data_IF_082649727387
#
_entry.id   IF_082649727387
#
_cell.length_a   1.000
_cell.length_b   1.000
_cell.length_c   1.000
_cell.angle_alpha   90.00
_cell.angle_beta   90.00
_cell.angle_gamma   90.00
#
_symmetry.space_group_name_H-M   'P 1'
#
loop_
_entity.id
_entity.type
_entity.pdbx_description
1 polymer ?
#
# COMPACT_ATOMS: atom_id res chain seq x y z
N UNK A 1 28.65 31.78 50.78
CA UNK A 1 29.14 33.07 49.51
C UNK A 1 28.82 31.99 48.71
N UNK A 2 27.87 31.31 47.63
CA UNK A 2 27.04 32.38 46.88
C UNK A 2 27.49 31.96 45.74
N UNK A 3 27.55 31.59 44.26
CA UNK A 3 25.79 31.60 43.47
C UNK A 3 26.43 30.33 42.83
N UNK A 4 24.84 29.80 42.72
CA UNK A 4 24.08 28.92 41.88
C UNK A 4 23.65 29.90 40.04
N UNK A 5 24.45 29.04 39.41
CA UNK A 5 23.47 29.35 38.26
C UNK A 5 22.45 28.45 37.47
N UNK A 6 20.91 29.03 37.35
CA UNK A 6 19.59 28.30 36.96
C UNK A 6 19.78 28.44 35.62
N UNK A 7 20.06 28.17 34.75
CA UNK A 7 19.16 28.15 33.23
C UNK A 7 17.55 27.50 33.26
N UNK A 8 17.19 28.20 32.75
CA UNK A 8 15.59 28.33 32.09
C UNK A 8 15.94 28.95 30.77
N UNK A 9 15.61 27.05 30.14
CA UNK A 9 15.07 27.60 28.45
C UNK A 9 13.59 27.40 28.46
N UNK A 10 13.12 28.46 27.84
CA UNK A 10 11.77 28.56 27.97
C UNK A 10 10.90 27.85 26.54
N UNK A 11 9.98 26.56 26.61
CA UNK A 11 8.89 26.19 25.52
C UNK A 11 9.02 27.63 25.28
N UNK A 12 8.69 27.66 23.49
CA UNK A 12 7.51 28.45 22.75
C UNK A 12 7.11 27.07 22.13
N UNK A 13 5.81 27.55 22.54
CA UNK A 13 4.56 26.86 21.65
C UNK A 13 4.01 27.56 20.61
N UNK A 14 4.26 27.21 19.29
CA UNK A 14 4.00 27.91 18.10
C UNK A 14 2.73 27.14 17.62
N UNK A 15 1.07 27.97 17.82
CA UNK A 15 0.20 27.18 17.73
C UNK A 15 0.09 27.99 16.98
N UNK A 16 -0.59 27.74 15.34
CA UNK A 16 -0.93 27.82 13.94
C UNK A 16 -2.69 27.44 13.60
N UNK A 17 -3.49 28.24 14.31
CA UNK A 17 -4.50 28.17 13.61
C UNK A 17 -4.90 29.21 12.26
N UNK A 18 -5.46 28.37 11.43
CA UNK A 18 -5.78 28.62 9.75
C UNK A 18 -7.37 28.15 10.07
N UNK A 19 -8.24 29.37 10.39
CA UNK A 19 -9.86 28.47 10.24
C UNK A 19 -9.94 29.90 9.04
N UNK A 20 -10.65 28.81 7.91
CA UNK A 20 -11.48 29.67 7.37
C UNK A 20 -12.85 29.06 7.21
N UNK A 21 -13.94 29.83 7.21
CA UNK A 21 -15.32 29.14 7.25
C UNK A 21 -16.05 30.33 6.10
N UNK A 22 -16.74 29.60 5.42
CA UNK A 22 -18.04 29.55 4.80
C UNK A 22 -18.00 30.34 4.28
N UNK A 23 -18.56 30.55 2.47
CA UNK A 23 -19.84 31.16 2.54
C UNK A 23 -20.77 30.23 1.13
N UNK A 24 -21.83 29.71 1.06
CA UNK A 24 -22.94 29.28 0.70
C UNK A 24 -23.81 31.07 -0.22
N UNK A 25 -24.29 31.21 -1.51
CA UNK A 25 -24.97 31.99 -1.34
C UNK A 25 -25.94 31.13 -3.00
N UNK A 26 -27.19 31.10 -2.74
CA UNK A 26 -28.21 31.18 -3.65
C UNK A 26 -28.95 32.09 -4.17
N UNK A 27 -29.40 32.19 -5.08
CA UNK A 27 -30.62 32.68 -5.30
C UNK A 27 -30.27 33.88 -7.09
N UNK A 28 -31.89 33.11 -7.11
CA UNK A 28 -32.30 33.62 -8.87
C UNK A 28 -32.46 35.12 -8.79
N UNK A 29 -32.79 35.40 -10.14
CA UNK A 29 -34.02 36.23 -10.39
C UNK A 29 -34.73 36.32 -12.11
N UNK A 30 -35.41 35.65 -12.42
CA UNK A 30 -36.25 35.09 -13.72
C UNK A 30 -36.44 36.41 -14.51
N UNK A 31 -36.82 36.19 -15.91
CA UNK A 31 -37.99 36.52 -16.70
C UNK A 31 -38.03 36.25 -18.07
N UNK A 32 -39.21 35.43 -17.76
CA UNK A 32 -40.53 35.43 -18.44
C UNK A 32 -40.70 34.83 -20.09
N UNK A 33 -41.17 33.77 -20.56
CA UNK A 33 -42.55 33.59 -20.75
C UNK A 33 -43.07 33.35 -22.45
N UNK A 34 -43.42 32.83 -23.33
CA UNK A 34 -44.66 32.11 -22.89
C UNK A 34 -44.50 31.08 -24.31
N UNK A 35 -45.26 29.60 -24.07
CA UNK A 35 -46.90 29.66 -23.48
C UNK A 35 -47.22 27.90 -24.37
N UNK A 36 -48.15 27.18 -24.26
CA UNK A 36 -48.65 26.70 -23.23
C UNK A 36 -49.07 25.02 -23.15
N UNK A 37 -49.72 24.65 -21.68
CA UNK A 37 -50.35 23.44 -21.23
C UNK A 37 -51.52 22.59 -21.90
N UNK A 38 -52.41 22.21 -21.19
CA UNK A 38 -51.85 21.01 -19.91
C UNK A 38 -52.42 19.94 -20.45
N UNK A 39 -51.72 18.70 -19.58
CA UNK A 39 -52.30 18.37 -18.14
C UNK A 39 -53.55 17.53 -17.73
N UNK A 40 -53.15 15.81 -17.77
CA UNK A 40 -53.66 15.04 -15.97
C UNK A 40 -54.78 14.58 -16.04
N UNK A 41 -55.20 13.12 -15.80
CA UNK A 41 -55.55 12.55 -15.17
C UNK A 41 -56.86 12.52 -14.06
N UNK A 42 -57.82 11.24 -14.17
CA UNK A 42 -58.12 10.43 -13.63
C UNK A 42 -59.72 10.70 -12.89
N UNK A 43 -60.69 10.17 -12.82
CA UNK A 43 -61.44 9.73 -11.87
C UNK A 43 -62.33 8.54 -12.40
N UNK A 44 -62.97 7.37 -11.44
CA UNK A 44 -63.60 6.45 -11.23
C UNK A 44 -65.13 6.02 -11.89
N UNK A 45 -65.30 4.99 -11.98
CA UNK A 45 -66.29 4.18 -10.95
C UNK A 45 -65.97 2.28 -11.74
N UNK A 46 -66.98 1.60 -10.16
CA UNK A 46 -67.09 0.26 -10.47
C UNK A 46 -68.72 -0.20 -10.73
N UNK A 47 -68.83 -1.19 -11.26
CA UNK A 47 -69.69 -2.66 -10.78
C UNK A 47 -70.11 -3.36 -11.73
N UNK A 48 -70.49 -4.53 -11.45
CA UNK A 48 -70.62 -5.39 -10.90
C UNK A 48 -71.11 -6.67 -11.36
N UNK A 49 -70.90 -8.04 -10.85
CA UNK A 49 -71.67 -9.73 -10.29
C UNK A 49 -71.71 -10.22 -11.81
N UNK A 50 -71.08 -11.90 -12.21
CA UNK A 50 -72.26 -12.63 -11.57
C UNK A 50 -71.52 -14.10 -11.82
N UNK A 51 -71.79 -15.21 -11.28
CA UNK A 51 -71.76 -16.71 -11.44
C UNK A 51 -71.41 -17.10 -12.53
N UNK A 52 -70.88 -18.32 -12.94
CA UNK A 52 -71.24 -19.83 -13.13
C UNK A 52 -69.89 -20.64 -13.11
N UNK A 53 -69.73 -21.60 -12.20
CA UNK A 53 -69.47 -23.28 -12.08
C UNK A 53 -68.93 -23.47 -13.44
N UNK A 54 -68.13 -24.82 -13.30
CA UNK A 54 -67.44 -26.18 -13.64
C UNK A 54 -66.39 -25.99 -14.84
N UNK A 55 -65.38 -26.59 -14.23
CA UNK A 55 -64.54 -27.82 -14.92
C UNK A 55 -63.27 -27.66 -15.69
N UNK A 56 -62.69 -29.03 -14.62
CA UNK A 56 -62.15 -29.72 -15.35
C UNK A 56 -60.14 -29.38 -15.83
N UNK A 57 -59.63 -30.61 -15.54
CA UNK A 57 -58.29 -30.96 -15.95
C UNK A 57 -57.41 -29.97 -16.69
N UNK A 58 -56.11 -29.67 -15.96
CA UNK A 58 -54.62 -30.07 -16.32
C UNK A 58 -53.54 -29.80 -14.95
N UNK A 59 -52.89 -31.23 -14.81
CA UNK A 59 -52.04 -31.32 -13.75
C UNK A 59 -51.18 -30.85 -14.93
N UNK A 60 -50.27 -29.59 -14.33
CA UNK A 60 -48.79 -29.53 -14.93
C UNK A 60 -47.86 -30.19 -14.22
N UNK A 61 -47.34 -30.52 -14.19
CA UNK A 61 -46.37 -31.00 -13.83
C UNK A 61 -45.06 -30.65 -14.07
N UNK A 62 -44.99 -29.12 -13.07
CA UNK A 62 -43.79 -27.81 -12.75
C UNK A 62 -42.58 -29.31 -12.72
N UNK A 63 -41.72 -29.46 -13.88
CA UNK A 63 -40.67 -30.40 -13.85
C UNK A 63 -39.96 -29.05 -13.15
N UNK A 64 -38.68 -30.13 -12.26
CA UNK A 64 -37.92 -29.27 -11.26
C UNK A 64 -36.83 -29.00 -12.12
N UNK A 65 -36.60 -27.32 -12.01
CA UNK A 65 -35.78 -26.55 -12.58
C UNK A 65 -34.43 -27.46 -11.70
N UNK A 66 -33.18 -27.87 -12.84
CA UNK A 66 -31.77 -27.96 -12.23
C UNK A 66 -31.63 -27.08 -10.87
N UNK A 67 -31.12 -27.84 -9.78
CA UNK A 67 -30.65 -26.69 -8.64
C UNK A 67 -29.36 -26.33 -9.55
N UNK A 68 -28.77 -25.29 -9.59
CA UNK A 68 -27.97 -24.62 -9.65
C UNK A 68 -26.70 -25.22 -9.11
N UNK A 69 -25.93 -25.86 -9.93
CA UNK A 69 -24.57 -26.60 -9.43
C UNK A 69 -23.99 -25.48 -8.62
N UNK A 70 -23.69 -25.37 -7.01
CA UNK A 70 -22.73 -24.88 -6.57
C UNK A 70 -21.57 -24.79 -6.93
N UNK A 71 -20.81 -24.12 -8.04
CA UNK A 71 -19.19 -23.96 -8.53
C UNK A 71 -18.58 -23.93 -7.33
N UNK A 72 -17.74 -25.34 -6.92
CA UNK A 72 -17.07 -25.33 -5.72
C UNK A 72 -16.04 -24.50 -6.05
N UNK A 73 -15.99 -23.24 -5.67
CA UNK A 73 -15.16 -22.56 -5.82
C UNK A 73 -13.76 -22.45 -5.50
N UNK A 74 -12.29 -23.33 -6.33
CA UNK A 74 -11.44 -23.87 -6.48
C UNK A 74 -10.46 -22.69 -6.00
N UNK A 75 -10.22 -22.87 -4.78
CA UNK A 75 -9.43 -22.08 -3.93
C UNK A 75 -8.03 -22.76 -3.59
N UNK A 76 -6.77 -21.90 -4.51
CA UNK A 76 -5.60 -22.87 -4.50
C UNK A 76 -5.20 -21.76 -3.58
N UNK A 77 -3.91 -22.90 -2.58
CA UNK A 77 -3.12 -22.24 -1.48
C UNK A 77 -2.17 -21.37 -1.46
N UNK A 78 -1.68 -20.43 -1.44
CA UNK A 78 -0.75 -19.53 -1.69
C UNK A 78 0.66 -19.45 -0.52
N UNK A 79 -0.03 -19.45 0.32
CA UNK A 79 0.69 -19.68 2.02
C UNK A 79 -0.02 -20.27 3.00
N UNK A 80 0.38 -20.33 4.23
CA UNK A 80 -0.55 -21.00 5.48
C UNK A 80 0.62 -21.21 6.45
N UNK A 81 0.33 -20.66 7.83
CA UNK A 81 0.44 -21.04 9.60
C UNK A 81 -0.58 -22.22 9.98
N UNK A 82 -0.54 -23.35 9.54
CA UNK A 82 -1.20 -24.22 9.89
C UNK A 82 -2.12 -24.60 11.22
N UNK A 83 -0.55 -24.24 12.10
CA UNK A 83 -0.82 -24.07 13.83
C UNK A 83 -1.78 -23.43 14.11
N UNK A 84 -1.37 -22.14 13.45
CA UNK A 84 -2.56 -20.77 13.65
C UNK A 84 -3.64 -20.49 13.22
N UNK A 85 -4.13 -21.58 11.95
CA UNK A 85 -5.20 -21.93 11.22
C UNK A 85 -5.27 -20.82 10.02
N UNK A 86 -4.46 -20.00 10.10
CA UNK A 86 -3.87 -18.83 8.83
C UNK A 86 -3.69 -19.43 7.38
N UNK A 87 -4.49 -19.22 6.46
CA UNK A 87 -4.10 -19.58 5.40
C UNK A 87 -4.81 -18.12 4.08
N UNK A 88 -3.76 -18.45 3.65
CA UNK A 88 -3.95 -17.01 2.03
C UNK A 88 -4.23 -18.00 0.98
N UNK A 89 -5.59 -17.80 0.25
CA UNK A 89 -6.09 -18.70 -1.12
C UNK A 89 -5.62 -17.80 -2.01
N UNK A 90 -5.12 -17.82 -3.64
CA UNK A 90 -5.48 -17.34 -4.90
C UNK A 90 -7.18 -17.68 -4.93
N UNK A 91 -7.83 -16.48 -4.90
CA UNK A 91 -8.77 -16.22 -5.84
C UNK A 91 -9.10 -16.08 -7.68
N UNK A 92 -10.06 -17.08 -8.39
CA UNK A 92 -10.35 -17.16 -9.47
C UNK A 92 -11.26 -15.40 -9.85
N UNK A 93 -11.36 -15.08 -10.86
CA UNK A 93 -10.06 -14.57 -11.75
C UNK A 93 -9.02 -14.11 -11.16
N UNK A 94 -8.92 -13.33 -9.67
CA UNK A 94 -7.90 -11.88 -9.68
C UNK A 94 -8.39 -11.80 -8.19
N UNK A 95 -7.30 -11.78 -7.52
CA UNK A 95 -7.27 -11.26 -5.81
C UNK A 95 -7.36 -12.43 -4.59
N UNK A 96 -6.77 -12.64 -3.65
CA UNK A 96 -6.96 -13.19 -2.51
C UNK A 96 -7.65 -13.47 -1.29
N UNK A 97 -8.11 -15.00 -1.01
CA UNK A 97 -8.78 -14.70 0.47
C UNK A 97 -8.15 -15.41 1.25
N UNK A 98 -8.09 -14.35 2.48
CA UNK A 98 -7.22 -14.67 3.50
C UNK A 98 -8.52 -15.48 4.79
N UNK A 99 -8.27 -16.33 5.61
CA UNK A 99 -9.09 -17.16 6.47
C UNK A 99 -7.61 -17.69 7.69
N UNK A 100 -8.49 -17.28 8.62
CA UNK A 100 -8.02 -17.27 10.15
C UNK A 100 -9.16 -17.55 10.84
N UNK A 101 -8.68 -19.43 11.24
CA UNK A 101 -9.96 -19.52 11.90
C UNK A 101 -10.89 -19.43 11.34
N UNK A 102 -12.24 -19.38 12.02
CA UNK A 102 -13.65 -19.00 11.04
C UNK A 102 -13.56 -18.09 10.62
N UNK A 103 -12.76 -16.84 10.86
CA UNK A 103 -13.24 -15.65 9.86
C UNK A 103 -12.00 -15.92 8.32
N UNK A 104 -13.13 -15.32 7.61
CA UNK A 104 -12.77 -14.70 6.12
C UNK A 104 -12.69 -13.70 5.56
N UNK A 105 -12.10 -12.96 4.94
CA UNK A 105 -12.15 -11.78 3.85
C UNK A 105 -11.54 -11.92 2.73
N UNK A 106 -11.96 -11.48 1.46
CA UNK A 106 -11.27 -11.55 0.22
C UNK A 106 -10.99 -9.94 0.21
N UNK A 107 -9.81 -10.18 -0.72
CA UNK A 107 -8.98 -8.77 -1.27
C UNK A 107 -8.67 -8.76 -2.59
N UNK A 108 -8.65 -7.82 -3.48
CA UNK A 108 -8.17 -7.84 -4.81
C UNK A 108 -6.98 -7.70 -4.91
N UNK A 109 -5.73 -7.75 -3.95
CA UNK A 109 -4.11 -8.09 -3.72
C UNK A 109 -3.75 -8.69 -5.28
N UNK A 110 -2.89 -8.32 -5.79
CA UNK A 110 -1.89 -8.57 -6.87
C UNK A 110 -0.93 -10.19 -6.06
N UNK A 111 -1.23 -11.09 -6.34
CA UNK A 111 -0.49 -12.25 -5.47
C UNK A 111 0.62 -12.62 -5.83
N UNK A 112 0.63 -12.35 -7.41
CA UNK A 112 1.37 -13.57 -8.23
C UNK A 112 2.04 -12.38 -9.61
N UNK A 113 3.22 -12.72 -9.66
CA UNK A 113 3.92 -12.09 -10.86
C UNK A 113 4.26 -13.37 -12.01
N UNK A 114 4.88 -12.89 -13.39
CA UNK A 114 5.97 -13.99 -13.91
C UNK A 114 6.99 -14.39 -12.99
N UNK A 115 7.67 -14.40 -12.14
CA UNK A 115 8.51 -14.96 -11.79
C UNK A 115 7.91 -16.46 -10.65
N UNK A 116 6.52 -15.89 -10.31
CA UNK A 116 5.74 -17.07 -9.37
C UNK A 116 5.87 -16.81 -7.64
N UNK A 117 6.50 -16.01 -7.08
CA UNK A 117 7.38 -16.38 -6.00
C UNK A 117 5.84 -16.33 -4.99
N UNK A 118 6.23 -17.26 -4.28
CA UNK A 118 4.45 -17.06 -3.65
C UNK A 118 4.94 -16.39 -2.21
N UNK A 119 3.74 -15.84 -1.80
CA UNK A 119 3.02 -15.08 -0.66
C UNK A 119 3.86 -15.66 0.65
N UNK A 120 4.47 -14.29 1.64
CA UNK A 120 5.23 -14.72 2.75
C UNK A 120 4.12 -14.17 3.77
N UNK A 121 3.57 -15.44 4.94
CA UNK A 121 3.22 -15.10 6.16
C UNK A 121 4.08 -15.37 7.43
N UNK A 122 3.75 -13.85 8.27
CA UNK A 122 4.15 -14.05 9.66
C UNK A 122 3.24 -13.73 10.65
N UNK A 123 3.63 -14.23 11.95
CA UNK A 123 2.98 -13.36 12.85
C UNK A 123 4.00 -12.57 13.79
N UNK A 124 3.16 -11.87 14.85
CA UNK A 124 4.72 -10.95 15.59
C UNK A 124 3.52 -9.88 15.85
N UNK A 125 3.95 -9.51 17.48
CA UNK A 125 3.08 -8.32 17.96
C UNK A 125 4.23 -7.20 17.68
N UNK A 126 3.78 -6.50 16.52
CA UNK A 126 4.15 -5.61 15.86
C UNK A 126 4.09 -4.20 16.23
N UNK A 127 2.83 -3.90 16.57
CA UNK A 127 2.44 -2.68 17.44
C UNK A 127 3.07 -2.52 18.89
N UNK A 128 3.01 -3.57 19.95
CA UNK A 128 3.57 -3.91 21.10
C UNK A 128 1.95 -4.03 22.22
N UNK A 129 1.17 -4.06 21.47
CA UNK A 129 0.02 -4.17 22.30
C UNK A 129 -0.57 -5.45 23.41
N UNK A 130 0.57 -6.56 22.80
CA UNK A 130 1.12 -7.71 23.69
C UNK A 130 -0.11 -8.78 22.80
N UNK A 131 -0.93 -8.46 21.65
CA UNK A 131 -1.73 -9.32 20.69
C UNK A 131 -0.48 -9.71 19.33
N UNK A 132 -0.98 -10.39 18.59
CA UNK A 132 -0.10 -10.68 17.45
C UNK A 132 -1.10 -10.38 16.54
N UNK A 133 -0.26 -9.40 15.31
CA UNK A 133 -0.51 -9.16 13.91
C UNK A 133 -0.53 -10.26 13.05
N UNK A 134 -0.74 -10.13 11.97
CA UNK A 134 -0.16 -10.98 10.80
C UNK A 134 0.64 -10.21 9.71
N UNK A 135 0.90 -10.13 9.73
CA UNK A 135 2.37 -9.62 8.67
C UNK A 135 2.12 -10.75 7.03
N UNK A 136 1.55 -9.63 5.74
CA UNK A 136 1.15 -10.96 4.42
C UNK A 136 2.69 -9.76 3.91
N UNK A 137 3.74 -10.58 3.09
CA UNK A 137 4.30 -10.02 1.93
C UNK A 137 4.13 -10.37 0.40
N UNK A 138 3.80 -9.60 -0.28
CA UNK A 138 3.34 -10.28 -1.51
C UNK A 138 4.29 -9.56 -2.29
N UNK A 139 4.69 -10.55 -3.88
CA UNK A 139 5.54 -9.87 -4.76
C UNK A 139 4.76 -9.42 -5.77
N UNK A 140 4.53 -8.31 -6.07
CA UNK A 140 3.66 -7.80 -7.00
C UNK A 140 4.02 -7.06 -8.15
N UNK A 141 5.40 -6.93 -8.18
CA UNK A 141 5.99 -6.47 -9.55
C UNK A 141 6.97 -7.19 -9.45
N UNK A 142 7.30 -7.61 -10.82
CA UNK A 142 8.51 -7.96 -11.27
C UNK A 142 9.21 -7.87 -12.53
N UNK A 143 10.66 -7.38 -12.85
CA UNK A 143 10.99 -7.77 -14.24
C UNK A 143 12.67 -6.78 -14.28
N UNK A 144 13.03 -6.47 -15.51
CA UNK A 144 14.26 -5.50 -16.19
C UNK A 144 13.93 -4.53 -14.49
N UNK A 145 14.95 -4.41 -13.56
CA UNK A 145 15.25 -3.21 -13.30
C UNK A 145 13.87 -2.80 -12.24
N UNK A 146 12.83 -3.98 -12.07
CA UNK A 146 11.20 -4.10 -11.28
C UNK A 146 11.68 -5.32 -10.41
N UNK A 147 11.74 -5.07 -8.65
CA UNK A 147 11.04 -5.95 -7.77
C UNK A 147 10.19 -5.44 -6.92
N UNK A 148 9.38 -5.33 -6.39
CA UNK A 148 8.19 -5.12 -5.84
C UNK A 148 7.67 -5.68 -4.75
N UNK A 149 7.64 -5.35 -3.76
CA UNK A 149 6.73 -6.24 -2.51
C UNK A 149 6.01 -5.48 -1.91
N UNK A 150 5.27 -5.65 -1.57
CA UNK A 150 3.63 -4.67 -0.56
C UNK A 150 3.70 -5.64 0.55
N UNK A 151 3.90 -4.79 1.96
CA UNK A 151 3.19 -5.18 3.19
C UNK A 151 1.53 -5.18 3.49
N UNK A 152 1.09 -6.03 3.48
CA UNK A 152 -0.10 -6.21 4.73
C UNK A 152 -0.19 -6.66 5.65
N UNK A 153 -0.89 -5.42 7.26
CA UNK A 153 -0.28 -6.10 8.33
C UNK A 153 -2.32 -6.31 8.24
N UNK A 154 -2.64 -7.67 9.22
CA UNK A 154 -3.93 -7.53 9.90
C UNK A 154 -3.94 -7.94 10.86
N UNK A 155 -5.02 -7.08 11.54
CA UNK A 155 -5.43 -7.29 12.83
C UNK A 155 -6.67 -8.10 13.24
N UNK A 156 -6.38 -8.82 14.41
CA UNK A 156 -7.17 -10.02 14.99
C UNK A 156 -7.83 -9.93 15.98
N UNK A 157 -8.19 -8.67 15.86
CA UNK A 157 -8.83 -7.93 17.23
C UNK A 157 -10.02 -8.98 17.38
N UNK A 158 -10.35 -9.21 18.64
CA UNK A 158 -11.49 -10.41 19.35
C UNK A 158 -13.10 -9.32 19.42
N UNK A 159 -13.81 -10.28 19.38
CA UNK A 159 -15.63 -10.03 19.34
C UNK A 159 -16.45 -9.06 18.58
N UNK A 160 -15.10 -8.98 17.31
CA UNK A 160 -15.93 -8.48 16.17
C UNK A 160 -16.22 -9.11 15.24
N UNK A 161 -17.38 -9.48 14.47
CA UNK A 161 -18.13 -10.09 13.67
C UNK A 161 -17.46 -9.57 11.87
N UNK A 162 -16.44 -8.54 12.48
CA UNK A 162 -16.52 -8.11 10.86
C UNK A 162 -14.96 -8.32 10.69
N UNK A 163 -14.77 -8.51 8.74
CA UNK A 163 -13.94 -9.31 7.84
C UNK A 163 -12.28 -8.57 8.97
N UNK A 164 -11.21 -9.27 8.61
CA UNK A 164 -9.86 -8.93 9.07
C UNK A 164 -9.59 -7.90 8.22
N UNK A 165 -9.25 -6.82 9.68
CA UNK A 165 -9.21 -5.77 8.56
C UNK A 165 -7.71 -5.92 8.55
N UNK A 166 -7.21 -4.79 7.76
CA UNK A 166 -5.80 -5.25 6.77
C UNK A 166 -5.58 -3.58 6.48
N UNK A 167 -4.35 -3.56 6.62
CA UNK A 167 -3.45 -1.97 6.63
C UNK A 167 -2.72 -2.60 5.24
N UNK A 168 -2.56 -1.46 4.61
CA UNK A 168 -1.40 -2.02 3.45
C UNK A 168 -0.26 -0.60 3.55
N UNK A 169 0.84 -0.92 3.59
CA UNK A 169 1.95 0.13 3.60
C UNK A 169 2.19 0.37 2.30
N UNK A 170 1.29 1.52 1.73
CA UNK A 170 1.20 1.68 0.79
C UNK A 170 2.51 2.89 0.20
N UNK A 171 2.89 2.56 -0.99
CA UNK A 171 3.92 3.30 -2.09
C UNK A 171 4.03 4.77 -2.06
N UNK A 172 2.95 5.45 -2.12
CA UNK A 172 3.13 6.76 -1.64
C UNK A 172 3.81 7.29 -0.19
N UNK A 173 3.35 6.53 0.65
CA UNK A 173 4.13 6.79 2.06
C UNK A 173 5.25 6.82 2.19
N UNK A 174 6.04 5.40 1.95
CA UNK A 174 7.48 5.46 2.40
C UNK A 174 8.17 5.87 1.63
N UNK A 175 7.74 6.24 0.03
CA UNK A 175 8.27 7.08 -1.01
C UNK A 175 8.81 8.43 -0.92
N UNK A 176 6.94 9.25 -0.13
CA UNK A 176 6.86 10.74 0.20
C UNK A 176 8.18 10.95 1.29
N UNK A 177 8.36 9.88 2.66
CA UNK A 177 9.67 9.43 3.83
C UNK A 177 10.87 9.64 2.83
N UNK A 178 11.16 8.85 2.17
CA UNK A 178 12.41 8.45 1.68
C UNK A 178 12.82 9.75 0.76
N UNK A 179 12.13 10.52 -0.27
CA UNK A 179 12.68 11.23 -1.37
C UNK A 179 13.17 12.42 -0.24
N UNK A 180 12.65 12.68 1.31
CA UNK A 180 12.74 13.55 2.01
C UNK A 180 13.85 13.59 2.51
N UNK A 181 14.02 12.58 3.26
CA UNK A 181 15.35 11.86 4.48
C UNK A 181 16.64 11.76 3.48
N UNK A 182 16.36 11.29 2.02
CA UNK A 182 17.53 10.56 1.18
C UNK A 182 18.05 11.96 0.12
N UNK A 183 19.23 11.89 0.30
CA UNK A 183 19.98 13.07 -0.65
C UNK A 183 21.16 12.26 -1.56
N UNK A 184 21.18 12.87 -2.24
CA UNK A 184 22.52 12.64 -3.31
C UNK A 184 23.36 13.84 -4.13
N UNK A 185 24.46 13.91 -3.99
CA UNK A 185 25.38 14.95 -4.45
C UNK A 185 26.21 14.08 -5.25
N UNK A 186 26.74 14.69 -6.61
CA UNK A 186 28.18 14.08 -7.14
C UNK A 186 29.09 15.50 -7.22
N UNK A 187 30.24 15.29 -7.21
CA UNK A 187 31.32 15.77 -7.18
C UNK A 187 32.59 15.39 -7.41
N UNK A 188 33.25 15.85 -8.39
CA UNK A 188 34.92 15.63 -8.41
C UNK A 188 36.07 15.63 -7.77
N UNK A 189 36.85 14.38 -6.82
CA UNK A 189 37.41 15.31 -5.58
C UNK A 189 39.15 13.91 -6.19
N UNK A 190 40.08 15.02 -6.53
CA UNK A 190 41.26 14.07 -7.05
C UNK A 190 41.43 14.08 -8.61
N UNK A 191 40.82 14.15 -9.40
CA UNK A 191 39.95 13.53 -10.71
C UNK A 191 39.27 12.19 -10.72
N UNK A 192 38.81 12.13 -9.71
CA UNK A 192 37.96 10.72 -9.79
C UNK A 192 36.44 11.51 -9.28
N UNK A 193 35.33 10.77 -9.40
CA UNK A 193 34.31 11.02 -9.74
C UNK A 193 33.17 10.17 -8.60
N UNK A 194 32.77 11.24 -7.78
CA UNK A 194 32.43 10.60 -6.27
C UNK A 194 30.82 11.54 -6.38
N UNK A 195 30.35 9.97 -5.31
CA UNK A 195 29.12 10.62 -5.13
C UNK A 195 28.92 10.43 -3.17
N UNK A 196 28.07 11.44 -2.59
CA UNK A 196 27.64 11.55 -1.60
C UNK A 196 26.23 11.15 -1.11
N UNK A 197 25.93 10.09 -0.65
CA UNK A 197 24.50 9.60 -0.01
C UNK A 197 24.08 10.60 1.16
N UNK A 198 23.50 10.96 1.91
CA UNK A 198 22.73 11.26 3.13
C UNK A 198 21.93 10.49 3.43
N UNK A 199 21.66 9.78 4.60
CA UNK A 199 20.62 9.57 4.56
C UNK A 199 20.17 10.00 6.28
N UNK A 200 19.61 10.53 6.93
CA UNK A 200 18.89 11.03 8.23
C UNK A 200 20.38 12.42 8.95
N UNK A 201 21.05 13.07 7.74
CA UNK A 201 21.94 13.74 8.15
C UNK A 201 23.69 12.90 8.17
N UNK A 202 23.56 11.58 8.18
CA UNK A 202 25.00 10.41 7.90
C UNK A 202 25.07 10.16 6.16
N UNK A 203 26.29 10.76 5.93
CA UNK A 203 26.78 10.56 4.95
C UNK A 203 27.40 9.45 4.69
N UNK A 204 27.13 8.91 3.29
CA UNK A 204 27.94 7.63 2.46
C UNK A 204 28.70 8.05 1.73
N UNK A 205 30.08 7.71 1.12
CA UNK A 205 30.77 7.98 -0.16
C UNK A 205 30.88 6.78 -0.79
N UNK A 206 30.16 7.09 -1.91
CA UNK A 206 30.53 6.03 -3.35
C UNK A 206 31.26 6.55 -4.33
N UNK A 207 31.53 5.14 -4.86
CA UNK A 207 32.69 5.66 -6.30
C UNK A 207 32.22 5.47 -7.34
N UNK A 208 32.19 6.44 -7.92
CA UNK A 208 31.31 6.31 -9.58
C UNK A 208 32.17 6.35 -10.51
N UNK A 209 33.46 5.13 -10.28
CA UNK A 209 34.39 5.19 -11.75
C UNK A 209 34.07 4.36 -12.62
N UNK A 210 33.27 3.61 -12.00
CA UNK A 210 32.57 2.30 -13.44
C UNK A 210 31.69 3.10 -13.78
N UNK A 211 31.43 4.35 -13.66
CA UNK A 211 30.37 5.08 -14.89
C UNK A 211 31.03 6.23 -15.25
N UNK A 212 32.50 6.28 -15.20
CA UNK A 212 33.09 7.20 -15.73
C UNK A 212 32.91 7.22 -17.89
N UNK A 213 32.67 6.73 -18.65
CA UNK A 213 32.62 6.60 -19.96
C UNK A 213 31.67 7.06 -20.45
N UNK A 214 31.48 7.89 -21.72
CA UNK A 214 30.94 8.92 -22.24
C UNK A 214 29.75 8.19 -22.38
N UNK A 215 29.31 6.81 -22.42
CA UNK A 215 27.73 5.95 -22.93
C UNK A 215 26.55 6.71 -21.49
N UNK A 216 27.09 6.87 -20.54
CA UNK A 216 26.30 7.03 -19.55
C UNK A 216 26.27 8.75 -19.17
N UNK A 217 26.99 9.74 -19.75
CA UNK A 217 26.78 11.01 -20.00
C UNK A 217 26.71 11.54 -18.13
N UNK A 218 26.53 12.70 -17.74
CA UNK A 218 26.28 13.35 -16.60
C UNK A 218 25.56 12.48 -15.66
N UNK A 219 25.40 12.53 -14.36
CA UNK A 219 24.49 12.15 -13.40
C UNK A 219 23.44 12.88 -12.82
N UNK A 220 22.16 12.57 -12.56
CA UNK A 220 21.16 13.31 -12.17
C UNK A 220 21.68 13.36 -10.41
N UNK A 221 21.03 14.71 -9.61
CA UNK A 221 21.19 14.75 -8.36
C UNK A 221 19.70 13.64 -8.06
N UNK A 222 18.94 13.59 -8.52
CA UNK A 222 17.75 13.03 -7.86
C UNK A 222 18.54 11.15 -7.98
N UNK A 223 17.73 10.45 -7.34
CA UNK A 223 17.92 9.02 -6.96
C UNK A 223 16.87 8.49 -7.55
N UNK A 224 16.69 7.54 -8.37
CA UNK A 224 15.74 6.62 -8.29
C UNK A 224 15.66 5.60 -7.09
N UNK A 225 14.66 5.82 -6.72
CA UNK A 225 13.89 4.90 -4.93
C UNK A 225 12.48 4.47 -5.33
N UNK A 226 11.93 3.28 -5.18
CA UNK A 226 11.05 2.65 -5.40
C UNK A 226 10.85 1.66 -7.10
N UNK A 227 11.56 1.46 -7.32
CA UNK A 227 11.43 0.76 -8.46
C UNK A 227 11.56 -0.84 -7.82
N UNK A 228 12.77 -0.95 -6.62
CA UNK A 228 12.95 -2.25 -5.88
C UNK A 228 12.91 -2.15 -4.83
N UNK A 229 11.77 -2.50 -4.22
CA UNK A 229 11.17 -2.59 -2.84
C UNK A 229 11.09 -4.20 -2.16
N UNK A 230 11.86 -4.15 -0.84
CA UNK A 230 11.32 -5.79 -0.56
C UNK A 230 11.04 -5.57 1.18
N UNK A 231 10.24 -6.24 1.77
CA UNK A 231 9.91 -6.35 2.98
C UNK A 231 9.72 -7.65 3.43
N UNK A 232 10.40 -7.87 5.04
CA UNK A 232 10.95 -8.98 5.17
C UNK A 232 10.19 -8.66 6.33
N UNK A 233 9.53 -9.86 7.35
CA UNK A 233 8.81 -10.13 8.82
C UNK A 233 9.56 -10.99 9.50
N UNK A 234 9.74 -11.30 10.56
CA UNK A 234 10.34 -11.89 11.71
C UNK A 234 9.88 -11.66 13.24
N UNK A 235 9.45 -12.63 13.65
CA UNK A 235 9.19 -12.55 15.32
C UNK A 235 9.82 -11.30 16.09
N UNK A 236 10.67 -11.00 15.32
CA UNK A 236 11.51 -9.83 15.92
C UNK A 236 11.65 -8.40 15.17
N UNK A 237 10.80 -8.75 14.17
CA UNK A 237 10.28 -7.10 13.75
C UNK A 237 10.42 -7.05 12.52
N UNK A 238 9.45 -6.00 11.68
CA UNK A 238 9.66 -5.71 10.16
C UNK A 238 10.87 -5.24 9.72
N UNK A 239 11.21 -5.12 8.45
CA UNK A 239 12.17 -4.72 7.90
C UNK A 239 12.08 -4.40 6.40
N UNK A 240 12.61 -3.33 6.05
CA UNK A 240 12.60 -2.88 4.58
C UNK A 240 13.43 -2.53 3.90
N UNK A 241 13.60 -2.84 2.40
CA UNK A 241 15.15 -2.69 2.15
C UNK A 241 14.32 -1.71 0.29
N UNK A 242 15.26 -1.17 -0.02
CA UNK A 242 14.74 0.01 -0.70
C UNK A 242 15.97 0.40 -1.77
N UNK A 243 16.26 -0.22 -2.99
CA UNK A 243 17.27 -0.04 -4.01
C UNK A 243 17.39 1.21 -4.30
N UNK A 244 18.93 2.12 -4.53
CA UNK A 244 19.20 3.18 -4.69
C UNK A 244 19.60 3.37 -6.29
N UNK A 245 19.48 3.64 -7.05
CA UNK A 245 19.81 3.78 -8.29
C UNK A 245 19.90 5.16 -8.97
N UNK A 246 21.64 5.30 -9.30
CA UNK A 246 21.64 6.29 -9.78
C UNK A 246 21.19 6.52 -11.17
N UNK A 247 20.76 7.50 -11.96
CA UNK A 247 20.26 8.20 -12.93
C UNK A 247 21.29 8.59 -13.73
N UNK A 248 21.17 8.61 -14.69
CA UNK A 248 22.52 9.34 -15.72
C UNK A 248 21.80 9.29 -17.05
N UNK A 249 21.94 10.79 -17.82
CA UNK A 249 21.33 11.21 -18.82
C UNK A 249 20.96 10.22 -19.77
N UNK A 250 22.17 9.33 -20.46
CA UNK A 250 22.41 8.29 -21.84
C UNK A 250 22.12 6.70 -21.14
N UNK A 251 21.76 6.68 -19.83
CA UNK A 251 21.50 5.37 -19.39
C UNK A 251 19.67 5.19 -19.73
N UNK A 252 19.51 4.38 -20.22
CA UNK A 252 18.09 3.89 -19.99
C UNK A 252 17.35 3.70 -18.73
N UNK A 253 18.54 3.03 -17.90
CA UNK A 253 18.23 2.39 -16.63
C UNK A 253 18.98 2.52 -15.65
N UNK A 254 18.15 2.99 -14.00
CA UNK A 254 18.98 2.85 -13.19
C UNK A 254 19.45 2.34 -12.62
N UNK A 255 20.94 2.81 -12.14
CA UNK A 255 22.43 2.09 -11.85
C UNK A 255 22.40 1.84 -10.25
N UNK A 256 22.12 0.73 -10.14
CA UNK A 256 22.24 0.45 -8.63
C UNK A 256 22.98 0.64 -8.07
N UNK A 257 23.36 0.89 -6.88
CA UNK A 257 24.99 1.30 -6.39
C UNK A 257 24.30 1.02 -4.54
N UNK A 258 23.65 0.46 -4.50
CA UNK A 258 23.55 0.13 -2.59
C UNK A 258 21.55 0.15 -2.61
N UNK A 259 21.25 -0.09 -1.19
CA UNK A 259 20.05 0.30 -0.58
C UNK A 259 19.75 0.96 0.19
N UNK A 260 18.92 1.79 0.82
CA UNK A 260 18.02 2.06 2.00
C UNK A 260 17.77 1.00 2.81
N UNK A 261 18.23 0.55 3.82
CA UNK A 261 17.93 -0.88 5.01
C UNK A 261 16.80 0.35 6.12
N UNK A 262 15.96 0.05 6.46
CA UNK A 262 14.94 0.59 7.30
C UNK A 262 14.26 -0.48 8.52
N UNK A 263 13.62 0.09 9.60
CA UNK A 263 12.74 -1.09 10.46
C UNK A 263 11.45 -0.19 10.28
N UNK A 264 10.50 -1.11 9.82
CA UNK A 264 9.53 -0.86 9.58
C UNK A 264 8.43 -0.84 11.09
N UNK A 265 7.73 0.17 11.64
CA UNK A 265 7.30 0.33 12.75
C UNK A 265 5.49 0.03 12.41
N UNK A 266 5.22 -0.45 12.91
CA UNK A 266 3.86 -0.49 12.94
C UNK A 266 2.70 0.05 14.24
N UNK A 267 2.00 0.37 14.59
CA UNK A 267 1.06 1.44 15.28
C UNK A 267 -0.49 0.95 15.43
N UNK A 268 -0.66 -0.39 14.50
CA UNK A 268 -2.35 -0.40 14.34
C UNK A 268 -3.27 0.34 13.36
N UNK A 269 -2.58 1.59 13.10
CA UNK A 269 -3.32 2.60 12.44
C UNK A 269 -2.23 2.98 11.06
N UNK A 270 -1.19 3.02 11.02
CA UNK A 270 -0.10 3.17 10.21
C UNK A 270 1.54 2.74 10.08
N UNK A 271 2.29 3.33 9.48
CA UNK A 271 3.60 2.98 9.47
C UNK A 271 4.59 3.77 9.39
N UNK A 272 5.71 3.42 9.92
CA UNK A 272 6.55 4.60 9.59
C UNK A 272 8.07 4.11 9.39
N UNK A 273 8.74 4.10 8.70
CA UNK A 273 10.37 4.01 8.33
C UNK A 273 11.06 4.70 9.43
N UNK A 274 12.22 3.97 10.40
CA UNK A 274 12.88 3.91 11.25
C UNK A 274 14.21 3.32 11.14
N UNK A 275 14.98 3.98 11.64
CA UNK A 275 16.67 3.53 11.26
C UNK A 275 17.03 3.44 10.36
N UNK A 276 16.76 4.38 9.24
CA UNK A 276 17.18 4.58 7.97
C UNK A 276 18.79 4.24 7.74
N UNK A 277 19.58 4.03 7.06
CA UNK A 277 20.62 3.77 6.78
C UNK A 277 20.50 3.38 5.16
N UNK A 278 22.22 3.64 5.11
CA UNK A 278 22.59 3.73 3.43
C UNK A 278 23.65 2.19 3.62
N UNK A 279 22.90 0.99 2.56
CA UNK A 279 24.03 0.05 2.57
C UNK A 279 24.78 -0.12 0.78
N UNK A 280 25.85 0.31 0.73
CA UNK A 280 26.54 0.42 -0.41
C UNK A 280 26.55 -0.86 -0.91
N UNK A 281 26.59 -1.12 -2.15
CA UNK A 281 26.94 -2.36 -2.64
C UNK A 281 28.51 -2.26 -2.72
N UNK A 282 29.54 -3.37 -2.35
CA UNK A 282 30.62 -3.88 -2.28
C UNK A 282 31.28 -2.97 -3.45
N UNK A 283 31.18 -3.03 -4.83
CA UNK A 283 32.16 -2.60 -5.79
C UNK A 283 32.31 -0.90 -5.63
N UNK A 284 30.79 -0.51 -4.85
CA UNK A 284 30.69 1.32 -5.02
C UNK A 284 31.25 1.81 -4.15
N UNK A 285 31.78 1.00 -2.81
CA UNK A 285 32.11 1.64 -1.43
C UNK A 285 33.08 2.48 -1.96
N UNK A 286 32.87 3.58 -1.53
CA UNK A 286 34.66 4.72 -1.50
C UNK A 286 35.38 4.13 -0.24
N UNK A 287 37.01 3.71 -0.83
CA UNK A 287 37.80 3.49 -0.28
C UNK A 287 38.53 4.38 1.05
N UNK A 288 38.04 4.14 2.61
CA UNK A 288 38.24 4.97 3.28
C UNK A 288 40.44 4.69 3.41
N UNK A 289 40.87 6.07 2.52
CA UNK A 289 42.32 6.23 2.39
C UNK A 289 42.65 6.67 3.76
#
# INVERSE_FOLDING_TARGET
>A
MAVAAKWKVSKMLSVLLVSSALAAACANTDSDHAGAQPQASTKNEVTANARNEAANAAEVVLADKPREAEEKETLSLLASIPDKQIYLYAKEPEGVRLKAGEREADYDWLYATPRAIPPVLQTGDYDGDGHEELAMILNVGSGTGVSLYELHMAEFEEGVDSPLATKTYESADYLSGLNQEVKFSAHEREGKRVGEISVNGTISEITMESFKNAEFGNVNERLAIGSIVNFEASADGLHASFGVGLLFEKAVTPQYVGSIEADVAYKGDGFQLTNLRFEAIAEYKGRAE
#
